data_IF_303122901905
#
_entry.id   IF_303122901905
#
_cell.length_a   1.000
_cell.length_b   1.000
_cell.length_c   1.000
_cell.angle_alpha   90.00
_cell.angle_beta   90.00
_cell.angle_gamma   90.00
#
_symmetry.space_group_name_H-M   'P 1'
#
loop_
_entity.id
_entity.type
_entity.pdbx_description
1 polymer ?
#
# COMPACT_ATOMS: atom_id res chain seq x y z
N UNK A 1 -9.16 12.15 11.37
CA UNK A 1 -10.67 12.48 11.58
C UNK A 1 -11.38 11.24 10.06
N UNK A 2 -12.13 10.58 10.44
CA UNK A 2 -13.04 9.60 9.50
C UNK A 2 -13.61 10.22 8.38
N UNK A 3 -13.94 9.49 7.43
CA UNK A 3 -14.21 9.87 6.22
C UNK A 3 -16.21 10.24 6.87
N UNK A 4 -17.07 9.39 7.72
CA UNK A 4 -17.98 9.70 7.87
C UNK A 4 -18.38 10.89 9.24
N UNK A 5 -17.37 11.22 9.93
CA UNK A 5 -17.44 12.45 10.61
C UNK A 5 -16.67 13.67 9.64
N UNK A 6 -15.91 13.65 8.54
CA UNK A 6 -16.30 14.73 7.65
C UNK A 6 -17.80 14.70 6.85
N UNK A 7 -18.16 14.09 6.45
CA UNK A 7 -19.28 14.05 5.62
C UNK A 7 -20.18 14.77 6.73
N UNK A 8 -20.18 14.55 8.06
CA UNK A 8 -21.23 15.22 8.72
C UNK A 8 -20.56 16.91 9.15
N UNK A 9 -19.47 16.77 9.37
CA UNK A 9 -19.03 18.21 9.78
C UNK A 9 -19.03 19.29 8.12
N UNK A 10 -18.99 18.52 7.03
CA UNK A 10 -19.59 19.17 5.53
C UNK A 10 -20.83 20.08 5.46
N UNK A 11 -21.93 19.22 5.98
CA UNK A 11 -23.18 19.12 6.39
C UNK A 11 -23.78 19.94 7.06
N UNK A 12 -23.25 19.84 8.21
CA UNK A 12 -23.43 21.35 9.14
C UNK A 12 -22.62 22.74 8.50
N UNK A 13 -21.42 22.44 8.03
CA UNK A 13 -20.57 23.88 7.50
C UNK A 13 -21.45 24.60 6.39
N UNK A 14 -22.23 23.11 5.20
CA UNK A 14 -22.84 23.77 4.56
C UNK A 14 -24.19 24.91 4.46
N UNK A 15 -24.73 24.81 5.67
CA UNK A 15 -25.53 25.60 6.39
C UNK A 15 -25.42 26.82 6.15
N UNK A 16 -23.90 27.56 6.28
CA UNK A 16 -23.63 28.97 6.67
C UNK A 16 -23.18 29.24 5.26
N UNK A 17 -22.66 28.72 3.98
CA UNK A 17 -22.88 28.98 2.75
C UNK A 17 -23.91 28.21 1.63
N UNK A 18 -24.82 27.99 1.42
CA UNK A 18 -25.86 27.43 0.70
C UNK A 18 -25.34 27.93 -0.82
N UNK A 19 -25.16 28.94 -1.13
CA UNK A 19 -24.82 29.45 -2.79
C UNK A 19 -23.80 28.41 -3.23
N UNK A 20 -22.85 28.01 -2.19
CA UNK A 20 -21.56 26.75 -2.68
C UNK A 20 -21.63 25.68 -3.27
N UNK A 21 -23.10 25.30 -2.12
CA UNK A 21 -23.71 23.82 -2.44
C UNK A 21 -24.45 23.66 -3.04
N UNK A 22 -25.00 24.52 -3.98
CA UNK A 22 -26.90 24.44 -4.63
C UNK A 22 -26.75 24.18 -5.51
N UNK A 23 -25.79 23.41 -6.34
CA UNK A 23 -26.06 22.17 -7.32
C UNK A 23 -24.32 21.18 -6.85
N UNK A 24 -25.32 20.08 -7.33
CA UNK A 24 -24.37 19.01 -7.11
C UNK A 24 -22.81 19.12 -7.57
N UNK A 25 -22.60 19.49 -8.65
CA UNK A 25 -21.20 20.19 -9.22
C UNK A 25 -20.35 20.62 -7.88
N UNK A 26 -20.78 21.69 -7.82
CA UNK A 26 -20.34 22.70 -6.40
C UNK A 26 -20.23 22.36 -5.40
N UNK A 27 -21.36 21.05 -5.24
CA UNK A 27 -21.40 20.74 -3.73
C UNK A 27 -20.01 19.43 -3.63
N UNK A 28 -20.11 18.89 -5.01
CA UNK A 28 -19.00 17.80 -5.08
C UNK A 28 -17.54 18.80 -4.96
N UNK A 29 -17.18 19.74 -5.99
CA UNK A 29 -15.87 20.19 -5.77
C UNK A 29 -15.63 20.66 -4.68
N UNK A 30 -16.45 21.29 -3.58
CA UNK A 30 -15.91 22.04 -2.71
C UNK A 30 -15.63 20.59 -1.09
N UNK A 31 -16.30 19.46 -1.46
CA UNK A 31 -15.97 18.28 -0.90
C UNK A 31 -14.75 17.89 -1.37
N UNK A 32 -14.11 17.82 -2.37
CA UNK A 32 -13.17 17.25 -2.88
C UNK A 32 -12.28 17.85 -2.60
N UNK A 33 -12.40 19.22 -2.62
CA UNK A 33 -11.24 20.57 -2.14
C UNK A 33 -10.82 20.01 -0.42
N UNK A 34 -11.73 19.68 0.13
CA UNK A 34 -11.10 19.61 1.97
C UNK A 34 -11.04 17.88 2.09
N UNK A 35 -11.02 17.30 0.89
CA UNK A 35 -10.72 15.89 1.07
C UNK A 35 -8.88 15.92 1.47
N UNK A 36 -8.57 14.73 2.04
CA UNK A 36 -6.60 14.48 2.29
C UNK A 36 -6.28 13.97 0.98
N UNK A 37 -5.06 14.79 0.53
CA UNK A 37 -4.30 14.20 -1.04
C UNK A 37 -4.26 12.83 -1.34
N UNK A 38 -4.27 11.93 -0.12
CA UNK A 38 -4.31 10.41 -0.52
C UNK A 38 -5.76 10.22 -1.16
N UNK A 39 -6.72 10.48 -0.19
CA UNK A 39 -8.01 10.35 -1.02
C UNK A 39 -8.28 10.74 -2.43
N UNK A 40 -8.21 12.05 -2.43
CA UNK A 40 -8.52 13.49 -3.48
C UNK A 40 -7.67 12.66 -4.64
N UNK A 41 -6.69 11.83 -4.72
CA UNK A 41 -6.33 12.02 -5.62
C UNK A 41 -6.69 10.48 -6.62
N UNK A 42 -7.12 9.49 -5.37
CA UNK A 42 -7.79 8.11 -6.20
C UNK A 42 -9.31 8.67 -6.50
N UNK A 43 -9.93 9.60 -5.92
CA UNK A 43 -11.28 10.57 -6.30
C UNK A 43 -11.12 10.70 -7.88
N UNK A 44 -10.37 11.37 -8.01
CA UNK A 44 -9.78 11.45 -9.70
C UNK A 44 -9.77 11.12 -11.00
N UNK A 45 -9.37 9.73 -10.83
CA UNK A 45 -9.45 8.45 -11.46
C UNK A 45 -10.94 7.90 -12.02
N UNK A 46 -11.86 8.67 -11.30
CA UNK A 46 -13.21 8.26 -11.48
C UNK A 46 -14.14 9.08 -11.53
N UNK A 47 -14.83 9.27 -12.71
CA UNK A 47 -15.54 10.21 -12.44
C UNK A 47 -17.10 9.93 -11.54
N UNK A 48 -17.88 11.19 -11.15
CA UNK A 48 -19.01 10.93 -10.14
C UNK A 48 -19.99 12.12 -11.04
N UNK A 49 -20.91 11.57 -11.34
CA UNK A 49 -22.00 12.51 -11.47
C UNK A 49 -23.08 12.89 -11.03
N UNK A 50 -22.98 12.37 -9.15
CA UNK A 50 -23.87 13.20 -8.51
C UNK A 50 -22.73 13.10 -6.74
N UNK A 51 -23.20 13.99 -5.79
CA UNK A 51 -22.51 13.63 -4.68
C UNK A 51 -22.77 12.34 -3.98
N UNK A 52 -24.03 11.62 -3.67
CA UNK A 52 -24.19 9.97 -3.61
C UNK A 52 -22.89 9.37 -3.93
N UNK A 53 -22.86 9.09 -5.76
CA UNK A 53 -21.86 8.85 -5.34
C UNK A 53 -20.08 8.89 -5.58
N UNK A 54 -20.08 10.04 -5.24
CA UNK A 54 -18.66 10.99 -4.92
C UNK A 54 -19.03 10.39 -3.41
N UNK A 55 -19.77 9.94 -2.25
CA UNK A 55 -19.44 9.85 -0.94
C UNK A 55 -19.31 7.86 -0.89
N UNK A 56 -20.07 7.04 -2.01
CA UNK A 56 -20.12 6.21 -1.39
C UNK A 56 -18.71 5.75 -2.00
N UNK A 57 -17.98 6.43 -2.92
CA UNK A 57 -16.41 6.15 -3.65
C UNK A 57 -15.71 6.51 -2.46
N UNK A 58 -15.98 7.33 -1.79
CA UNK A 58 -14.53 7.97 -0.63
C UNK A 58 -14.37 7.24 0.85
N UNK A 59 -16.09 6.77 1.25
CA UNK A 59 -15.77 5.85 2.17
C UNK A 59 -15.29 4.38 1.91
N UNK A 60 -15.78 3.92 0.46
CA UNK A 60 -14.52 2.60 0.34
C UNK A 60 -13.32 3.11 -0.11
N UNK A 61 -12.75 4.43 -0.64
CA UNK A 61 -11.51 3.98 -0.82
C UNK A 61 -11.00 4.16 0.69
N UNK A 62 -11.33 4.83 2.04
CA UNK A 62 -10.66 5.08 3.31
C UNK A 62 -10.81 3.50 3.67
N UNK A 63 -11.96 3.03 3.40
CA UNK A 63 -11.79 1.48 4.40
C UNK A 63 -10.65 0.02 3.29
N UNK A 64 -10.75 0.89 1.97
CA UNK A 64 -9.50 -0.05 1.40
C UNK A 64 -8.17 0.75 2.00
N UNK A 65 -8.41 1.85 2.03
CA UNK A 65 -6.69 1.95 2.76
C UNK A 65 -6.44 1.68 4.30
N UNK A 66 -7.72 1.73 4.93
CA UNK A 66 -7.50 1.05 6.53
C UNK A 66 -6.79 -0.37 6.60
N UNK A 67 -7.19 -0.75 5.53
CA UNK A 67 -7.15 -2.77 5.25
C UNK A 67 -5.65 -2.61 4.64
N UNK A 68 -5.59 -2.15 3.59
CA UNK A 68 -3.68 -1.83 2.68
C UNK A 68 -2.52 -1.34 4.44
N UNK A 69 -2.94 -0.53 4.66
CA UNK A 69 -2.09 -0.20 6.15
C UNK A 69 -2.11 -1.25 7.08
N UNK A 70 -3.17 -2.03 7.11
CA UNK A 70 -3.49 -2.96 8.13
C UNK A 70 -2.61 -4.27 7.58
N UNK A 71 -2.60 -4.27 6.45
CA UNK A 71 -2.18 -5.86 5.37
C UNK A 71 -0.33 -5.83 5.34
N UNK A 72 0.10 -4.45 5.31
CA UNK A 72 1.44 -3.81 5.07
C UNK A 72 2.36 -3.82 6.53
N UNK A 73 0.96 -3.54 7.64
CA UNK A 73 2.09 -3.96 9.21
C UNK A 73 2.17 -5.36 9.98
N UNK A 74 1.08 -6.41 9.02
CA UNK A 74 0.88 -7.71 9.56
C UNK A 74 2.57 -8.37 8.68
N UNK A 75 2.29 -8.14 7.24
CA UNK A 75 3.93 -8.42 6.54
C UNK A 75 4.55 -7.93 6.93
N UNK A 76 5.29 -6.65 7.49
CA UNK A 76 6.32 -6.20 7.97
C UNK A 76 6.64 -7.03 9.51
N UNK A 77 5.34 -7.25 10.44
CA UNK A 77 5.61 -7.84 11.59
C UNK A 77 6.20 -9.15 11.37
N UNK A 78 5.90 -9.91 10.25
CA UNK A 78 6.23 -11.17 9.91
C UNK A 78 7.57 -11.09 9.45
N UNK A 79 7.80 -10.41 8.61
CA UNK A 79 9.55 -10.26 8.15
C UNK A 79 10.30 -10.18 9.34
N UNK A 80 9.80 -9.18 10.72
CA UNK A 80 10.25 -8.96 11.78
C UNK A 80 10.74 -10.29 12.31
N UNK A 81 9.91 -11.07 12.69
CA UNK A 81 9.54 -12.58 13.37
C UNK A 81 10.88 -13.03 12.78
N UNK A 82 12.22 -13.60 13.57
CA UNK A 82 13.25 -14.10 13.03
C UNK A 82 13.03 -15.79 12.96
N UNK A 83 11.85 -16.20 13.99
CA UNK A 83 11.65 -17.12 14.59
C UNK A 83 10.51 -18.26 13.09
N UNK A 84 10.25 -17.25 12.17
CA UNK A 84 9.71 -18.19 10.51
C UNK A 84 10.67 -17.93 10.18
N UNK A 85 11.45 -18.82 9.40
CA UNK A 85 12.90 -18.73 8.65
C UNK A 85 11.66 -18.64 7.28
N UNK A 86 13.03 -17.92 6.12
CA UNK A 86 12.19 -18.50 4.57
C UNK A 86 11.73 -20.13 4.53
N UNK A 87 10.60 -19.52 3.50
CA UNK A 87 10.11 -21.31 2.60
C UNK A 87 11.08 -21.60 2.01
N UNK A 88 11.57 -22.66 3.43
CA UNK A 88 12.54 -24.08 2.48
C UNK A 88 11.87 -24.69 1.13
N UNK A 89 12.26 -24.30 -0.02
CA UNK A 89 11.68 -25.20 -1.46
C UNK A 89 12.46 -26.18 -0.69
N UNK A 90 10.54 -27.01 -0.82
CA UNK A 90 10.77 -28.91 -0.47
C UNK A 90 11.06 -29.59 -1.72
N UNK A 91 10.98 -28.93 -2.86
CA UNK A 91 12.31 -29.83 -3.96
C UNK A 91 13.27 -29.48 -4.36
N UNK A 92 13.98 -30.98 -4.11
CA UNK A 92 15.58 -31.08 -4.36
C UNK A 92 16.14 -31.13 -3.29
N UNK A 93 15.62 -32.05 -3.09
CA UNK A 93 16.84 -33.03 -2.00
C UNK A 93 16.66 -34.72 -2.44
N UNK A 94 17.68 -35.59 -3.14
CA UNK A 94 18.45 -36.52 -3.52
C UNK A 94 19.61 -36.79 -4.35
N UNK A 95 20.74 -35.40 -3.93
CA UNK A 95 22.47 -36.31 -5.20
C UNK A 95 23.41 -36.15 -4.08
N UNK A 96 24.03 -35.41 -2.99
CA UNK A 96 24.65 -35.25 -2.40
C UNK A 96 25.08 -35.98 -1.14
N UNK A 97 25.39 -36.92 -0.15
CA UNK A 97 25.47 -37.93 0.85
C UNK A 97 26.53 -36.59 1.30
N UNK A 98 26.40 -35.48 2.36
CA UNK A 98 27.21 -34.99 2.70
C UNK A 98 26.08 -34.41 4.28
N UNK A 99 26.39 -34.58 5.45
CA UNK A 99 25.80 -33.62 6.52
C UNK A 99 26.16 -32.64 6.98
N UNK A 100 25.20 -31.64 6.51
CA UNK A 100 25.92 -30.01 7.69
C UNK A 100 24.98 -29.06 7.13
N UNK A 101 24.48 -27.85 7.79
CA UNK A 101 23.34 -26.78 7.35
C UNK A 101 24.25 -25.83 6.67
N UNK A 102 23.53 -25.55 5.41
CA UNK A 102 23.97 -24.34 4.17
C UNK A 102 23.74 -22.87 4.46
N UNK A 103 24.12 -22.22 5.91
CA UNK A 103 24.47 -20.93 6.57
C UNK A 103 25.75 -20.64 6.54
N UNK A 104 26.80 -21.03 6.30
CA UNK A 104 27.80 -20.65 6.32
C UNK A 104 28.57 -19.78 5.20
N UNK A 105 28.17 -19.74 4.09
CA UNK A 105 28.88 -18.95 3.08
C UNK A 105 28.70 -18.38 2.38
N UNK A 106 27.84 -16.83 2.94
CA UNK A 106 27.65 -15.73 2.51
C UNK A 106 27.58 -14.39 3.41
N UNK A 107 29.84 -14.65 3.89
CA UNK A 107 30.18 -13.30 4.45
C UNK A 107 31.80 -13.72 4.50
N UNK A 108 32.77 -13.13 3.92
CA UNK A 108 33.75 -12.85 3.61
C UNK A 108 34.22 -13.43 1.91
N UNK A 109 34.24 -12.42 1.19
CA UNK A 109 35.62 -12.39 0.73
C UNK A 109 35.11 -11.82 -1.06
N UNK A 110 35.34 -9.78 -0.14
CA UNK A 110 35.41 -9.27 -1.40
C UNK A 110 36.91 -8.81 -0.73
N UNK A 111 37.94 -8.53 -2.22
CA UNK A 111 39.03 -8.31 -2.15
C UNK A 111 39.28 -10.29 -2.56
N UNK A 112 39.69 -10.43 -3.74
CA UNK A 112 40.68 -11.56 -4.52
C UNK A 112 40.85 -10.17 -6.35
N UNK A 113 41.53 -9.39 -6.39
CA UNK A 113 41.99 -9.59 -7.74
C UNK A 113 43.16 -10.16 -8.61
N UNK A 114 42.55 -11.46 -9.10
CA UNK A 114 43.13 -12.08 -10.20
C UNK A 114 42.66 -13.32 -11.14
N UNK A 115 41.52 -12.83 -11.71
CA UNK A 115 40.64 -13.70 -12.72
C UNK A 115 40.70 -13.33 -13.96
N UNK A 116 42.28 -14.36 -14.49
CA UNK A 116 42.47 -14.90 -15.52
C UNK A 116 41.09 -15.54 -16.22
N UNK A 117 40.47 -14.81 -17.13
CA UNK A 117 39.80 -15.50 -18.13
C UNK A 117 40.36 -16.71 -19.13
N UNK A 118 40.49 -17.74 -19.24
CA UNK A 118 40.93 -18.88 -19.93
C UNK A 118 39.70 -18.88 -21.53
N UNK A 119 40.85 -17.76 -22.58
CA UNK A 119 40.33 -17.78 -23.88
C UNK A 119 39.68 -18.94 -24.30
N UNK A 120 38.87 -18.78 -25.45
CA UNK A 120 38.80 -20.14 -26.33
C UNK A 120 39.86 -20.44 -27.20
N UNK A 121 39.54 -21.61 -27.44
CA UNK A 121 40.15 -22.75 -28.37
C UNK A 121 39.10 -24.26 -28.09
#
# INVERSE_FOLDING_TARGET
>A
MSMKEYIQKFTELSRYAPSEVDSDDKKCENFVRGLTPEIKTMTYTCDYNNFSMLLNRVIKLEEGKKEEKSHLKRKFMEIKNPAAGPPVPTEELWWTGVSGPVWWSISEHYDNPDVLWPGTK
#
